data_IF_655854992650
#
_entry.id   IF_655854992650
#
_cell.length_a   1.000
_cell.length_b   1.000
_cell.length_c   1.000
_cell.angle_alpha   90.00
_cell.angle_beta   90.00
_cell.angle_gamma   90.00
#
_symmetry.space_group_name_H-M   'P 1'
#
loop_
_entity.id
_entity.type
_entity.pdbx_description
1 polymer ?
#
# COMPACT_ATOMS: atom_id res chain seq x y z
N UNK A 1 1.83 -5.53 4.30
CA UNK A 1 2.78 -4.25 4.61
C UNK A 1 3.45 -4.85 3.31
N UNK A 2 3.31 -3.45 2.31
CA UNK A 2 3.85 -3.87 0.66
C UNK A 2 5.31 -2.01 1.10
N UNK A 3 6.26 -2.08 -0.18
CA UNK A 3 6.78 -0.90 -0.10
C UNK A 3 5.40 -0.02 -0.74
N UNK A 4 5.84 1.67 0.22
CA UNK A 4 4.60 2.64 -0.22
C UNK A 4 4.88 3.14 -1.36
N UNK A 5 3.42 3.45 -2.11
CA UNK A 5 3.17 3.73 -3.47
C UNK A 5 3.52 5.18 -3.88
N UNK A 6 4.76 5.08 -4.51
CA UNK A 6 4.89 6.59 -5.28
C UNK A 6 4.08 7.54 -6.53
N UNK A 7 3.43 8.52 -6.14
CA UNK A 7 2.69 9.22 -6.79
C UNK A 7 3.43 10.36 -7.50
N UNK A 8 3.45 11.05 -8.69
CA UNK A 8 4.45 11.71 -9.06
C UNK A 8 3.17 13.16 -9.21
N UNK A 9 4.40 14.18 -9.48
CA UNK A 9 3.17 15.70 -9.53
C UNK A 9 2.32 15.29 -10.81
N UNK A 10 2.05 14.74 -11.43
CA UNK A 10 1.38 14.89 -12.39
C UNK A 10 -0.11 14.08 -11.68
N UNK A 11 0.24 12.83 -10.50
CA UNK A 11 -0.81 11.95 -9.95
C UNK A 11 -0.91 10.92 -10.97
N UNK A 12 0.23 10.65 -11.47
CA UNK A 12 0.34 8.73 -11.52
C UNK A 12 1.50 8.16 -10.66
N UNK A 13 0.38 7.08 -11.12
CA UNK A 13 1.51 6.02 -10.21
C UNK A 13 2.10 5.19 -11.17
N UNK A 14 2.80 4.90 -11.47
CA UNK A 14 3.42 3.66 -12.65
C UNK A 14 4.71 3.44 -11.93
N UNK A 15 5.46 3.41 -10.67
CA UNK A 15 6.56 2.99 -10.20
C UNK A 15 6.07 1.56 -9.58
N UNK A 16 6.89 0.20 -10.23
CA UNK A 16 6.34 -0.81 -9.92
C UNK A 16 7.11 -0.84 -8.74
N UNK A 17 6.55 -2.03 -7.45
CA UNK A 17 7.24 -2.15 -6.47
C UNK A 17 6.73 -4.06 -5.99
N UNK A 18 8.16 -4.56 -5.24
CA UNK A 18 8.14 -6.32 -4.99
C UNK A 18 8.07 -6.17 -4.15
N UNK A 19 7.20 -7.41 -3.56
CA UNK A 19 6.94 -8.13 -2.26
C UNK A 19 7.30 -9.15 -1.94
N UNK A 20 8.65 -9.70 -1.89
CA UNK A 20 9.31 -11.00 -1.50
C UNK A 20 8.57 -11.90 -0.88
N UNK A 21 7.75 -11.80 0.04
CA UNK A 21 7.00 -12.59 0.74
C UNK A 21 5.65 -12.94 0.60
N UNK A 22 4.80 -12.45 -0.64
CA UNK A 22 4.00 -12.70 -1.18
C UNK A 22 3.99 -13.92 -2.39
N UNK A 23 2.94 -14.64 -2.41
CA UNK A 23 2.43 -15.34 -3.51
C UNK A 23 1.23 -14.71 -4.09
N UNK A 24 0.85 -14.77 -5.36
CA UNK A 24 -0.60 -14.90 -5.43
C UNK A 24 -1.35 -15.18 -5.66
N UNK A 25 -1.16 -16.58 -5.15
CA UNK A 25 -2.17 -17.41 -4.68
C UNK A 25 -2.81 -17.44 -3.62
N UNK A 26 -2.10 -16.46 -2.69
CA UNK A 26 -2.35 -15.25 -1.06
C UNK A 26 -3.37 -14.64 -1.54
N UNK A 27 -3.76 -13.84 -2.62
CA UNK A 27 -4.58 -12.68 -2.93
C UNK A 27 -5.75 -12.55 -3.37
N UNK A 28 -6.10 -13.62 -3.71
CA UNK A 28 -7.62 -14.00 -4.10
C UNK A 28 -8.06 -13.74 -2.87
N UNK A 29 -9.22 -12.84 -3.28
CA UNK A 29 -10.70 -12.48 -2.18
C UNK A 29 -10.08 -11.27 -1.32
N UNK A 30 -8.70 -10.94 -1.20
CA UNK A 30 -8.22 -9.81 -0.31
C UNK A 30 -8.53 -8.29 -0.96
N UNK A 31 -8.48 -7.39 -0.38
CA UNK A 31 -8.35 -6.19 -0.55
C UNK A 31 -7.13 -5.28 -0.70
N UNK A 32 -6.73 -4.84 -1.90
CA UNK A 32 -5.42 -3.97 -2.00
C UNK A 32 -5.93 -2.20 -1.36
N UNK A 33 -5.33 -1.88 -0.05
CA UNK A 33 -5.75 -0.35 -0.35
C UNK A 33 -4.34 0.13 0.15
N UNK A 34 -4.99 2.02 -0.59
CA UNK A 34 -3.48 3.04 -0.70
C UNK A 34 -4.06 4.14 0.63
N UNK A 35 -3.64 4.28 1.07
CA UNK A 35 -3.69 5.11 2.32
C UNK A 35 -3.47 6.66 1.67
N UNK A 36 -4.06 7.78 2.76
CA UNK A 36 -3.96 9.16 2.69
C UNK A 36 -2.10 9.69 2.84
N UNK A 37 -1.79 8.77 3.69
CA UNK A 37 -0.50 9.32 4.18
C UNK A 37 0.47 8.14 3.94
N UNK A 38 1.91 8.88 4.21
CA UNK A 38 3.34 7.31 3.64
C UNK A 38 2.88 6.28 4.72
N UNK A 39 4.22 5.24 4.42
CA UNK A 39 4.15 4.82 5.14
C UNK A 39 6.07 4.44 5.85
N UNK A 40 6.52 4.34 6.92
CA UNK A 40 7.25 4.29 7.82
C UNK A 40 8.21 3.01 8.29
N UNK A 41 6.68 2.41 8.09
CA UNK A 41 7.13 0.87 8.48
C UNK A 41 7.34 0.31 9.80
N UNK A 42 6.43 1.55 10.62
CA UNK A 42 6.79 1.39 12.00
C UNK A 42 5.55 1.99 12.73
N UNK A 43 4.90 1.20 13.75
CA UNK A 43 4.24 1.61 14.83
C UNK A 43 4.22 2.91 15.46
N UNK A 44 6.23 3.34 15.46
CA UNK A 44 6.06 4.48 16.32
C UNK A 44 6.93 5.78 15.10
N UNK A 45 6.10 6.91 15.21
CA UNK A 45 5.74 7.61 16.28
C UNK A 45 3.62 7.39 15.99
N UNK A 46 3.52 6.87 14.82
CA UNK A 46 2.09 6.88 14.37
C UNK A 46 2.10 5.01 14.51
N UNK A 47 0.57 4.53 14.85
CA UNK A 47 0.03 3.58 14.51
C UNK A 47 0.22 3.08 13.13
N UNK A 48 0.44 1.96 12.09
CA UNK A 48 0.30 1.48 11.14
C UNK A 48 1.39 2.24 10.09
N UNK A 49 2.48 2.19 10.23
CA UNK A 49 3.44 3.13 9.35
C UNK A 49 2.58 4.96 9.23
N UNK A 50 1.71 5.13 9.81
CA UNK A 50 0.95 6.82 9.48
C UNK A 50 0.33 6.42 8.33
N UNK A 51 -0.44 5.81 8.13
CA UNK A 51 -0.92 5.84 6.73
C UNK A 51 -2.17 6.97 6.59
N UNK A 52 -2.97 6.52 7.99
CA UNK A 52 -3.97 7.15 7.97
C UNK A 52 -5.58 6.50 7.43
N UNK A 53 -6.26 7.78 7.03
CA UNK A 53 -7.74 7.49 6.07
C UNK A 53 -7.07 6.47 5.05
N UNK A 54 -8.28 5.88 4.97
CA UNK A 54 -8.14 4.95 3.45
C UNK A 54 -9.02 5.87 1.95
N UNK A 55 -7.83 5.74 1.41
CA UNK A 55 -8.30 6.65 0.25
C UNK A 55 -8.38 6.11 -0.96
N UNK A 56 -8.05 5.06 -1.67
CA UNK A 56 -8.59 3.91 -2.51
C UNK A 56 -8.48 2.68 -2.09
N UNK A 57 -9.51 1.71 -2.49
CA UNK A 57 -9.40 0.27 -2.46
C UNK A 57 -9.96 -0.64 -3.24
N UNK A 58 -9.07 -1.84 -3.77
CA UNK A 58 -10.03 -2.98 -4.84
C UNK A 58 -9.68 -4.14 -4.29
N UNK A 59 -10.61 -4.87 -4.32
CA UNK A 59 -10.27 -6.19 -4.50
C UNK A 59 -9.78 -7.31 -5.39
N UNK A 60 -9.00 -8.22 -5.24
CA UNK A 60 -8.13 -8.99 -6.26
C UNK A 60 -9.24 -10.42 -6.22
N UNK A 61 -9.45 -10.50 -7.48
CA UNK A 61 -9.79 -11.70 -7.74
C UNK A 61 -9.28 -13.12 -7.86
#
# INVERSE_FOLDING_TARGET
DLPALYVDSEGKATNPVLAPRLKLADLSGRALMIHAGGDNHSDHPAPLGGGGARMACGVIQ
#
